data_IF_770192228981
#
_entry.id   IF_770192228981
#
_cell.length_a   1.000
_cell.length_b   1.000
_cell.length_c   1.000
_cell.angle_alpha   90.00
_cell.angle_beta   90.00
_cell.angle_gamma   90.00
#
_symmetry.space_group_name_H-M   'P 1'
#
loop_
_entity.id
_entity.type
_entity.pdbx_description
1 polymer ?
#
# COMPACT_ATOMS: atom_id res chain seq x y z
N UNK A 1 2.79 68.21 26.28
CA UNK A 1 1.68 68.78 25.55
C UNK A 1 1.54 67.05 24.26
N UNK A 2 2.89 67.45 23.41
CA UNK A 2 3.07 67.43 22.20
C UNK A 2 3.49 65.44 22.51
N UNK A 3 4.66 65.46 23.01
CA UNK A 3 5.37 64.35 23.60
C UNK A 3 4.63 63.12 23.92
N UNK A 4 3.36 63.65 25.04
CA UNK A 4 2.47 62.81 25.67
C UNK A 4 1.53 62.16 24.35
N UNK A 5 1.02 63.11 23.61
CA UNK A 5 0.23 62.64 22.23
C UNK A 5 0.67 61.42 21.13
N UNK A 6 1.79 61.45 21.38
CA UNK A 6 3.19 61.02 20.64
C UNK A 6 3.11 59.40 21.21
N UNK A 7 3.06 59.71 22.63
CA UNK A 7 3.38 58.05 23.57
C UNK A 7 1.76 57.52 22.68
N UNK A 8 0.71 58.43 23.42
CA UNK A 8 -0.48 57.56 23.37
C UNK A 8 -0.71 57.45 22.19
N UNK A 9 -0.33 57.54 20.63
CA UNK A 9 -0.51 57.25 19.51
C UNK A 9 0.16 55.87 19.19
N UNK A 10 1.79 55.95 19.47
CA UNK A 10 2.57 54.61 19.59
C UNK A 10 1.89 53.44 20.45
N UNK A 11 1.42 53.92 21.66
CA UNK A 11 0.82 52.60 22.14
C UNK A 11 -0.48 52.30 21.59
N UNK A 12 -1.50 52.93 21.00
CA UNK A 12 -2.73 52.45 20.36
C UNK A 12 -2.40 51.63 19.16
N UNK A 13 -0.96 52.23 18.56
CA UNK A 13 -0.84 51.58 17.41
C UNK A 13 -0.48 50.02 17.76
N UNK A 14 0.68 49.85 18.76
CA UNK A 14 1.44 48.71 19.71
C UNK A 14 0.22 47.60 19.70
N UNK A 15 -0.94 48.26 20.49
CA UNK A 15 -2.02 47.15 21.09
C UNK A 15 -2.81 46.86 19.74
N UNK A 16 -3.23 47.61 18.56
CA UNK A 16 -3.51 47.17 17.64
C UNK A 16 -2.70 46.43 16.73
N UNK A 17 -1.43 46.52 16.64
CA UNK A 17 -0.84 45.13 15.84
C UNK A 17 -0.82 43.87 16.74
N UNK A 18 -0.38 44.18 18.36
CA UNK A 18 -0.82 42.52 18.60
C UNK A 18 -2.13 42.09 19.09
N UNK A 19 -2.66 42.83 18.53
CA UNK A 19 -4.56 42.36 18.30
C UNK A 19 -5.02 41.59 16.87
N UNK A 20 -3.78 42.29 16.03
CA UNK A 20 -4.04 41.68 14.33
C UNK A 20 -3.07 40.50 14.45
N UNK A 21 -2.10 40.18 14.79
CA UNK A 21 -1.07 38.97 15.65
C UNK A 21 -1.88 38.06 15.97
N UNK A 22 -2.42 38.30 17.14
CA UNK A 22 -3.76 37.42 17.74
C UNK A 22 -4.24 36.52 16.57
N UNK A 23 -5.05 37.39 16.25
CA UNK A 23 -6.11 37.20 15.36
C UNK A 23 -6.02 36.56 14.26
N UNK A 24 -4.47 36.66 13.78
CA UNK A 24 -4.15 35.71 12.68
C UNK A 24 -3.47 34.77 13.03
N UNK A 25 -2.95 34.11 14.15
CA UNK A 25 -2.10 33.18 15.01
C UNK A 25 -3.56 32.12 15.37
N UNK A 26 -4.78 33.17 15.84
CA UNK A 26 -5.97 32.46 15.92
C UNK A 26 -6.54 31.60 14.81
N UNK A 27 -7.04 32.56 13.90
CA UNK A 27 -7.39 32.14 12.39
C UNK A 27 -6.42 30.14 12.06
N UNK A 28 -4.87 30.78 12.19
CA UNK A 28 -3.77 29.74 11.74
C UNK A 28 -4.23 28.43 12.39
N UNK A 29 -4.15 28.64 13.96
CA UNK A 29 -4.63 27.22 14.80
C UNK A 29 -6.13 26.76 14.56
N UNK A 30 -7.05 27.32 14.53
CA UNK A 30 -8.06 27.10 14.14
C UNK A 30 -8.36 26.17 12.57
N UNK A 31 -7.65 26.61 11.70
CA UNK A 31 -7.59 26.00 10.39
C UNK A 31 -6.68 24.50 10.30
N UNK A 32 -5.64 24.92 11.88
CA UNK A 32 -4.46 23.50 11.87
C UNK A 32 -5.87 22.49 12.20
N UNK A 33 -6.41 22.92 13.55
CA UNK A 33 -7.46 21.75 13.90
C UNK A 33 -8.70 20.99 12.96
N UNK A 34 -9.21 22.14 12.12
CA UNK A 34 -10.12 21.71 11.06
C UNK A 34 -9.25 20.71 9.91
N UNK A 35 -8.04 21.59 9.76
CA UNK A 35 -7.29 20.20 8.68
C UNK A 35 -6.92 18.88 9.17
N UNK A 36 -6.71 18.61 10.61
CA UNK A 36 -6.82 17.59 11.46
C UNK A 36 -8.14 16.68 11.06
N UNK A 37 -9.31 17.10 12.02
CA UNK A 37 -10.46 17.19 11.50
C UNK A 37 -10.37 16.10 10.38
N UNK A 38 -10.79 17.03 9.01
CA UNK A 38 -10.42 16.60 7.79
C UNK A 38 -9.50 15.44 7.66
N UNK A 39 -8.75 15.11 7.99
CA UNK A 39 -7.61 14.14 7.54
C UNK A 39 -8.09 12.93 8.62
N UNK A 40 -8.89 13.40 9.76
CA UNK A 40 -8.79 12.21 10.27
C UNK A 40 -9.94 11.25 9.86
N UNK A 41 -11.27 12.10 9.25
CA UNK A 41 -12.56 11.94 8.67
C UNK A 41 -12.45 11.25 7.84
N UNK A 42 -11.33 11.60 6.83
CA UNK A 42 -10.74 11.27 5.01
C UNK A 42 -10.12 9.48 5.54
N UNK A 43 -9.02 9.22 6.29
CA UNK A 43 -8.60 8.16 6.94
C UNK A 43 -10.12 7.21 7.39
N UNK A 44 -11.06 7.61 8.21
CA UNK A 44 -11.58 6.74 8.57
C UNK A 44 -13.03 6.14 7.50
N UNK A 45 -12.47 7.49 6.57
CA UNK A 45 -14.02 6.76 5.33
C UNK A 45 -13.22 6.07 4.73
N UNK A 46 -11.85 6.28 4.39
CA UNK A 46 -10.76 5.43 3.48
C UNK A 46 -10.70 4.25 4.15
N UNK A 47 -10.61 3.77 5.87
CA UNK A 47 -10.89 2.28 5.90
C UNK A 47 -12.16 1.81 5.81
N UNK A 48 -13.21 2.59 5.79
CA UNK A 48 -14.89 1.43 5.70
C UNK A 48 -15.08 1.26 4.33
N UNK A 49 -14.41 1.99 3.22
CA UNK A 49 -14.67 1.57 1.60
C UNK A 49 -13.29 0.39 1.50
N UNK A 50 -12.45 0.55 2.28
CA UNK A 50 -11.48 -0.72 2.03
C UNK A 50 -12.40 -2.18 2.50
N UNK A 51 -12.98 -1.80 4.03
CA UNK A 51 -13.52 -2.95 4.40
C UNK A 51 -14.81 -3.24 3.89
N UNK A 52 -15.56 -2.37 2.92
CA UNK A 52 -16.15 -2.56 2.25
C UNK A 52 -15.89 -3.33 1.24
N UNK A 53 -15.21 -3.09 0.26
CA UNK A 53 -14.35 -3.43 -0.97
C UNK A 53 -13.84 -5.19 -0.32
N UNK A 54 -13.51 -5.20 0.93
CA UNK A 54 -12.91 -6.45 1.07
C UNK A 54 -14.12 -7.35 1.22
N UNK A 55 -15.31 -6.70 2.42
CA UNK A 55 -16.62 -7.39 2.26
C UNK A 55 -17.03 -8.21 0.52
N UNK A 56 -17.26 -7.33 0.03
CA UNK A 56 -18.09 -7.58 -1.85
C UNK A 56 -16.95 -8.25 -2.24
N UNK A 57 -15.81 -8.38 -2.19
CA UNK A 57 -14.70 -9.38 -2.93
C UNK A 57 -15.11 -10.63 -2.34
N UNK A 58 -15.05 -10.81 -0.42
CA UNK A 58 -15.22 -12.03 0.19
C UNK A 58 -16.62 -13.01 -0.57
N UNK A 59 -17.49 -12.00 -0.43
CA UNK A 59 -19.00 -12.94 -1.30
C UNK A 59 -18.83 -13.15 -2.33
N UNK A 60 -18.45 -12.13 -3.41
CA UNK A 60 -18.15 -12.71 -5.02
C UNK A 60 -17.13 -14.02 -4.64
N UNK A 61 -16.61 -14.22 -4.28
CA UNK A 61 -15.42 -15.48 -4.09
C UNK A 61 -16.41 -16.25 -3.48
N UNK A 62 -16.77 -16.15 -2.23
CA UNK A 62 -17.42 -17.22 -1.62
C UNK A 62 -18.96 -17.91 -2.70
N UNK A 63 -19.61 -16.94 -3.15
CA UNK A 63 -20.62 -17.35 -4.29
C UNK A 63 -20.16 -17.88 -5.86
N UNK A 64 -18.95 -17.52 -6.27
CA UNK A 64 -18.44 -18.31 -7.31
C UNK A 64 -17.39 -19.82 -6.49
N UNK A 65 -16.76 -19.76 -6.03
CA UNK A 65 -16.40 -20.55 -5.42
C UNK A 65 -17.41 -21.59 -4.80
N UNK A 66 -18.15 -21.86 -4.16
CA UNK A 66 -19.27 -22.07 -3.60
C UNK A 66 -20.26 -23.06 -4.36
N UNK A 67 -20.56 -22.58 -5.54
CA UNK A 67 -21.22 -23.18 -6.84
C UNK A 67 -20.17 -23.81 -7.82
N UNK A 68 -18.99 -23.86 -7.83
CA UNK A 68 -17.55 -24.54 -8.50
C UNK A 68 -17.70 -25.69 -7.52
N UNK A 69 -17.46 -25.60 -6.43
CA UNK A 69 -17.28 -26.60 -5.63
C UNK A 69 -18.55 -27.53 -5.05
N UNK A 70 -19.65 -27.32 -5.37
CA UNK A 70 -20.68 -28.08 -5.38
C UNK A 70 -20.97 -29.10 -6.75
N UNK A 71 -21.08 -28.33 -7.76
CA UNK A 71 -20.81 -29.05 -9.51
C UNK A 71 -19.59 -29.84 -9.55
N UNK A 72 -18.22 -29.65 -9.21
CA UNK A 72 -17.12 -30.65 -8.70
C UNK A 72 -17.80 -31.67 -8.12
N UNK A 73 -18.09 -31.62 -6.98
CA UNK A 73 -18.88 -32.81 -6.40
C UNK A 73 -19.47 -33.46 -6.98
N UNK A 74 -20.63 -33.05 -7.27
CA UNK A 74 -22.13 -33.53 -7.89
C UNK A 74 -21.19 -34.20 -9.06
N UNK A 75 -20.42 -33.56 -10.13
CA UNK A 75 -19.51 -34.24 -11.61
C UNK A 75 -18.74 -35.83 -10.83
N UNK A 76 -18.11 -35.31 -9.90
CA UNK A 76 -17.38 -36.50 -8.91
C UNK A 76 -18.08 -37.70 -8.50
N UNK A 77 -19.58 -37.46 -8.07
CA UNK A 77 -20.14 -38.39 -7.42
C UNK A 77 -20.90 -39.10 -8.79
N UNK A 78 -21.02 -38.21 -9.74
CA UNK A 78 -21.70 -39.24 -10.99
C UNK A 78 -20.35 -40.24 -11.71
N UNK A 79 -19.40 -39.51 -11.72
CA UNK A 79 -18.00 -39.95 -12.50
C UNK A 79 -18.27 -41.48 -11.66
N UNK A 80 -18.16 -41.43 -10.37
CA UNK A 80 -17.95 -42.58 -9.10
C UNK A 80 -18.72 -43.80 -9.51
N UNK A 81 -20.55 -43.39 -9.60
CA UNK A 81 -20.82 -44.30 -9.89
C UNK A 81 -21.45 -44.72 -11.03
N UNK A 82 -20.60 -44.51 -11.93
CA UNK A 82 -20.65 -45.29 -13.36
C UNK A 82 -19.40 -45.50 -13.73
N UNK A 83 -18.47 -45.60 -13.01
CA UNK A 83 -17.15 -46.31 -13.16
C UNK A 83 -16.89 -48.02 -13.53
N UNK A 84 -17.89 -48.38 -12.99
CA UNK A 84 -17.91 -49.92 -13.53
C UNK A 84 -18.87 -50.17 -14.67
N UNK A 85 -20.02 -49.25 -15.36
CA UNK A 85 -20.95 -49.06 -15.88
C UNK A 85 -20.98 -48.30 -17.09
N UNK A 86 -20.07 -47.40 -17.27
CA UNK A 86 -20.21 -47.07 -18.50
C UNK A 86 -18.39 -45.77 -18.62
N UNK A 87 -17.19 -46.53 -18.94
CA UNK A 87 -16.08 -45.90 -18.64
C UNK A 87 -15.81 -44.98 -19.64
N UNK A 88 -17.03 -44.68 -20.64
CA UNK A 88 -16.56 -43.63 -21.63
C UNK A 88 -17.53 -42.03 -21.16
N UNK A 89 -18.41 -42.46 -20.45
CA UNK A 89 -19.20 -41.08 -19.53
C UNK A 89 -18.13 -40.89 -17.98
N UNK A 90 -17.64 -41.81 -17.42
CA UNK A 90 -16.57 -41.01 -16.83
C UNK A 90 -15.45 -40.53 -17.23
N UNK A 91 -14.75 -40.83 -17.93
CA UNK A 91 -14.03 -39.73 -18.51
C UNK A 91 -14.51 -38.61 -19.36
N UNK A 92 -15.54 -38.66 -19.70
CA UNK A 92 -16.24 -37.11 -20.71
C UNK A 92 -16.48 -36.40 -18.91
N UNK A 93 -16.74 -36.88 -17.96
CA UNK A 93 -17.06 -36.18 -16.76
C UNK A 93 -15.63 -35.76 -16.06
N UNK A 94 -14.87 -36.16 -16.00
CA UNK A 94 -13.05 -35.94 -15.39
C UNK A 94 -12.98 -34.90 -16.36
N UNK A 95 -12.88 -34.56 -18.10
CA UNK A 95 -12.73 -33.83 -18.69
C UNK A 95 -13.74 -32.95 -18.15
N UNK A 96 -14.78 -32.56 -17.69
CA UNK A 96 -15.73 -31.78 -17.48
C UNK A 96 -15.20 -31.00 -16.09
N UNK A 97 -14.92 -32.16 -15.45
CA UNK A 97 -13.86 -31.82 -13.83
C UNK A 97 -13.11 -30.66 -13.88
N UNK A 98 -11.93 -31.16 -14.99
CA UNK A 98 -10.79 -30.80 -15.11
C UNK A 98 -11.45 -29.11 -15.78
N UNK A 99 -12.03 -29.08 -16.76
CA UNK A 99 -12.45 -27.82 -17.45
C UNK A 99 -12.87 -26.82 -16.25
N UNK A 100 -14.18 -26.96 -15.91
CA UNK A 100 -14.57 -26.37 -14.59
C UNK A 100 -13.32 -26.19 -13.83
N UNK A 101 -12.46 -26.35 -13.22
CA UNK A 101 -11.69 -26.26 -12.28
C UNK A 101 -10.56 -25.47 -13.29
N UNK A 102 -10.18 -25.21 -14.16
CA UNK A 102 -9.18 -24.34 -14.82
C UNK A 102 -9.93 -23.42 -15.00
N UNK A 103 -11.15 -22.94 -15.62
CA UNK A 103 -12.08 -21.80 -15.57
C UNK A 103 -12.45 -21.36 -14.73
N UNK A 104 -12.90 -21.62 -13.53
CA UNK A 104 -12.65 -21.70 -11.74
C UNK A 104 -11.56 -20.59 -11.88
N UNK A 105 -10.75 -21.08 -11.74
CA UNK A 105 -9.27 -20.72 -11.17
C UNK A 105 -8.87 -19.48 -12.20
N UNK A 106 -9.41 -19.40 -12.91
CA UNK A 106 -9.25 -18.21 -13.78
C UNK A 106 -10.20 -16.91 -13.28
N UNK A 107 -11.34 -17.31 -13.23
CA UNK A 107 -12.39 -17.01 -12.52
C UNK A 107 -11.96 -15.91 -11.45
N UNK A 108 -11.52 -16.52 -10.59
CA UNK A 108 -10.91 -16.40 -8.72
C UNK A 108 -9.87 -15.49 -9.19
N UNK A 109 -8.78 -15.64 -10.79
CA UNK A 109 -7.60 -14.66 -10.91
C UNK A 109 -8.09 -13.37 -11.27
N UNK A 110 -9.33 -12.99 -12.09
CA UNK A 110 -9.96 -12.13 -12.83
C UNK A 110 -10.84 -11.35 -11.82
N UNK A 111 -11.19 -11.95 -10.46
CA UNK A 111 -11.84 -10.99 -9.45
C UNK A 111 -10.63 -10.53 -8.59
N UNK A 112 -9.22 -11.30 -8.08
CA UNK A 112 -8.30 -10.79 -7.84
C UNK A 112 -7.29 -9.53 -8.61
N UNK A 113 -7.73 -9.66 -9.84
CA UNK A 113 -7.49 -8.96 -10.73
C UNK A 113 -7.88 -7.38 -10.94
N UNK A 114 -9.00 -7.37 -10.63
CA UNK A 114 -10.18 -6.96 -10.70
C UNK A 114 -10.61 -5.63 -9.30
N UNK A 115 -9.47 -6.37 -8.41
CA UNK A 115 -9.28 -5.23 -7.36
C UNK A 115 -8.01 -4.58 -7.35
N UNK A 116 -8.79 -3.64 -8.68
CA UNK A 116 -6.80 -2.95 -8.78
C UNK A 116 -6.37 -1.83 -7.54
N UNK A 117 -5.50 -3.02 -6.92
CA UNK A 117 -3.79 -2.06 -6.77
C UNK A 117 -3.23 -1.61 -7.99
N UNK A 118 -3.83 -0.14 -7.12
CA UNK A 118 -2.17 0.22 -8.52
C UNK A 118 -1.12 -0.45 -8.65
N UNK A 119 -0.64 0.07 -10.21
CA UNK A 119 0.34 -1.11 -10.30
C UNK A 119 1.76 -0.20 -9.80
N UNK A 120 2.85 -1.25 -9.45
CA UNK A 120 4.20 -0.62 -8.85
C UNK A 120 4.64 1.01 -9.11
N UNK A 121 4.65 0.65 -10.49
CA UNK A 121 4.63 1.95 -11.58
C UNK A 121 3.94 3.25 -11.16
N UNK A 122 2.44 3.22 -11.23
CA UNK A 122 1.90 3.99 -10.90
C UNK A 122 1.43 4.62 -9.31
N UNK A 123 2.40 3.56 -7.96
CA UNK A 123 2.67 4.48 -7.03
C UNK A 123 3.53 4.65 -6.77
N UNK A 124 4.83 4.74 -7.60
CA UNK A 124 5.08 5.24 -7.24
C UNK A 124 5.60 6.73 -7.80
N UNK A 125 4.62 6.77 -8.72
CA UNK A 125 4.42 8.09 -9.20
C UNK A 125 3.11 8.96 -8.59
N UNK A 126 2.58 8.51 -7.88
CA UNK A 126 1.66 8.52 -6.87
C UNK A 126 2.12 9.14 -5.36
N UNK A 127 3.58 8.41 -5.30
CA UNK A 127 4.12 8.98 -4.10
C UNK A 127 5.02 10.10 -4.16
N UNK A 128 5.27 10.07 -5.76
CA UNK A 128 6.40 11.19 -5.91
C UNK A 128 5.48 12.58 -5.91
N UNK A 129 4.27 12.72 -6.05
CA UNK A 129 2.98 13.78 -5.91
C UNK A 129 3.38 14.07 -4.37
N UNK A 130 3.09 13.19 -3.59
CA UNK A 130 2.69 13.10 -2.19
C UNK A 130 3.90 13.85 -1.46
N UNK A 131 5.11 12.99 -1.46
CA UNK A 131 6.56 13.94 -1.17
C UNK A 131 6.56 14.90 -1.84
N UNK A 132 6.74 15.57 -2.77
CA UNK A 132 6.63 16.56 -3.06
C UNK A 132 5.57 17.91 -2.72
N UNK A 133 4.27 17.39 -1.98
CA UNK A 133 3.46 18.40 -1.47
C UNK A 133 3.94 18.41 -0.20
N UNK A 134 4.72 17.70 0.37
CA UNK A 134 5.75 17.30 1.32
C UNK A 134 7.22 18.46 1.34
N UNK A 135 7.34 19.06 0.61
CA UNK A 135 8.95 19.32 0.01
C UNK A 135 9.91 18.30 0.39
N UNK A 136 10.06 17.17 0.07
CA UNK A 136 10.96 16.45 0.54
C UNK A 136 11.06 15.63 -0.58
N UNK A 137 12.71 16.04 -1.78
CA UNK A 137 13.08 15.48 -2.69
C UNK A 137 12.92 14.20 -2.78
N UNK A 138 12.17 13.61 -4.11
CA UNK A 138 12.34 11.86 -4.45
C UNK A 138 12.95 11.38 -5.72
N UNK A 139 13.62 10.27 -5.38
CA UNK A 139 13.66 9.76 -6.78
C UNK A 139 13.83 8.58 -6.62
N UNK A 140 13.10 7.21 -7.60
CA UNK A 140 13.36 6.27 -8.11
C UNK A 140 13.57 5.56 -8.70
N UNK A 141 15.00 4.42 -8.89
CA UNK A 141 15.75 3.99 -9.98
C UNK A 141 14.70 2.73 -10.09
N UNK A 142 14.71 2.37 -11.41
CA UNK A 142 14.36 0.58 -12.22
C UNK A 142 13.00 0.42 -11.92
N UNK A 143 11.89 1.26 -11.92
CA UNK A 143 10.81 1.07 -11.14
C UNK A 143 9.94 -0.34 -11.80
N UNK A 144 10.33 -0.10 -13.36
CA UNK A 144 10.00 -1.24 -14.35
C UNK A 144 10.26 -2.58 -13.80
N UNK A 145 11.26 -2.76 -13.07
CA UNK A 145 11.78 -4.29 -12.32
C UNK A 145 10.82 -5.07 -12.17
N UNK A 146 9.76 -3.97 -11.20
CA UNK A 146 8.61 -5.14 -10.67
C UNK A 146 7.55 -5.54 -11.43
N UNK A 147 7.29 -5.29 -12.88
CA UNK A 147 6.78 -6.00 -14.03
C UNK A 147 7.29 -7.62 -13.70
N UNK A 148 8.15 -7.75 -13.02
CA UNK A 148 8.58 -9.66 -13.17
C UNK A 148 7.17 -10.28 -12.38
N UNK A 149 7.33 -9.27 -11.55
CA UNK A 149 6.46 -10.07 -9.96
C UNK A 149 5.30 -10.46 -10.71
N UNK A 150 4.73 -11.34 -10.14
CA UNK A 150 2.94 -11.55 -9.95
C UNK A 150 2.54 -10.22 -9.54
N UNK A 151 1.19 -10.55 -9.63
CA UNK A 151 0.38 -9.45 -9.03
C UNK A 151 0.36 -9.25 -7.86
N UNK A 152 0.07 -10.51 -7.23
CA UNK A 152 0.35 -10.57 -5.91
C UNK A 152 1.49 -9.82 -5.04
N UNK A 153 2.44 -10.10 -5.33
CA UNK A 153 4.25 -9.74 -5.09
C UNK A 153 4.16 -8.51 -5.37
N UNK A 154 3.41 -8.11 -6.46
CA UNK A 154 3.90 -6.42 -6.86
C UNK A 154 2.56 -5.66 -5.97
N UNK A 155 1.29 -5.99 -5.94
CA UNK A 155 0.48 -5.56 -4.29
C UNK A 155 1.33 -5.38 -3.27
N UNK A 156 2.04 -6.70 -2.57
CA UNK A 156 2.53 -6.45 -1.33
C UNK A 156 3.57 -5.65 -1.22
N UNK A 157 4.59 -5.27 -2.17
CA UNK A 157 5.39 -4.55 -2.15
C UNK A 157 5.36 -3.12 -2.66
N UNK A 158 3.57 -2.54 -3.12
CA UNK A 158 3.34 -1.31 -3.37
C UNK A 158 2.99 -1.12 -1.94
N UNK A 159 2.76 -2.32 -1.12
CA UNK A 159 2.30 -1.57 0.03
C UNK A 159 3.34 -1.80 1.16
N UNK A 160 4.20 -2.75 1.42
CA UNK A 160 5.74 -2.09 1.45
C UNK A 160 6.13 -0.77 1.53
N UNK A 161 6.49 -0.60 0.21
CA UNK A 161 6.82 1.23 -0.39
C UNK A 161 6.23 2.47 0.28
N UNK A 162 4.53 2.25 0.03
CA UNK A 162 3.79 2.68 0.95
C UNK A 162 4.01 2.97 2.81
N UNK A 163 3.81 2.01 3.12
CA UNK A 163 4.43 1.66 4.39
C UNK A 163 6.02 2.81 4.37
N UNK A 164 6.64 2.19 3.70
CA UNK A 164 8.46 3.03 4.08
C UNK A 164 8.03 4.50 4.04
N UNK A 165 7.54 5.11 2.99
CA UNK A 165 7.35 6.34 2.60
C UNK A 165 6.46 7.19 3.94
N UNK A 166 5.58 6.27 4.89
CA UNK A 166 4.48 7.27 5.50
C UNK A 166 5.69 7.14 6.48
N UNK A 167 6.39 5.86 7.19
CA UNK A 167 7.37 6.25 8.63
C UNK A 167 8.31 7.43 7.43
N UNK A 168 8.88 7.84 6.71
CA UNK A 168 9.38 9.13 6.52
C UNK A 168 8.84 10.28 6.53
N UNK A 169 7.32 10.49 5.81
CA UNK A 169 6.57 11.45 6.30
C UNK A 169 6.49 11.62 7.95
N UNK A 170 6.07 10.77 8.48
CA UNK A 170 5.61 10.95 9.72
C UNK A 170 6.73 11.06 10.91
N UNK A 171 7.80 10.29 10.95
CA UNK A 171 8.70 10.16 11.52
C UNK A 171 10.23 10.70 11.04
N UNK A 172 10.44 10.71 10.29
CA UNK A 172 12.10 10.99 9.40
C UNK A 172 12.72 11.92 9.76
N UNK A 173 12.01 12.75 9.34
CA UNK A 173 12.02 14.91 9.17
C UNK A 173 12.95 15.00 8.22
N UNK A 174 12.91 14.18 7.42
CA UNK A 174 13.95 13.91 5.89
C UNK A 174 13.56 15.14 5.05
N UNK A 175 14.50 15.15 4.51
CA UNK A 175 15.04 16.42 2.96
C UNK A 175 14.62 15.32 2.11
N UNK A 176 15.24 14.34 2.14
CA UNK A 176 15.42 13.57 0.40
C UNK A 176 15.03 11.91 0.57
N UNK A 177 14.43 11.40 0.01
CA UNK A 177 14.42 9.67 -0.22
C UNK A 177 14.79 9.40 -1.25
N UNK A 178 15.50 8.19 -1.55
CA UNK A 178 16.02 7.27 -2.62
C UNK A 178 15.49 6.11 -2.92
N UNK A 179 14.96 5.73 -4.02
CA UNK A 179 13.83 4.66 -3.70
C UNK A 179 15.01 4.10 -4.86
N UNK A 180 15.06 2.10 -5.10
CA UNK A 180 15.88 1.26 -6.09
C UNK A 180 15.27 0.44 -6.23
N UNK A 181 14.99 -0.65 -7.40
CA UNK A 181 14.75 -1.53 -7.51
C UNK A 181 16.11 -2.17 -8.57
N UNK A 182 16.48 -3.47 -7.92
CA UNK A 182 17.33 -4.18 -8.56
C UNK A 182 17.26 -5.64 -8.79
N UNK A 183 17.64 -6.07 -9.92
CA UNK A 183 17.79 -7.79 -9.93
C UNK A 183 18.81 -8.04 -9.62
N UNK A 184 18.75 -9.50 -8.54
CA UNK A 184 19.77 -10.03 -8.40
C UNK A 184 20.11 -11.64 -8.34
N UNK A 185 20.93 -12.08 -9.19
CA UNK A 185 21.49 -13.86 -9.52
C UNK A 185 19.90 -13.52 -10.76
N UNK A 186 18.72 -12.72 -11.29
CA UNK A 186 18.39 -13.08 -12.01
C UNK A 186 16.73 -13.87 -11.83
N UNK A 187 16.88 -14.43 -9.98
CA UNK A 187 15.55 -15.26 -9.50
C UNK A 187 15.41 -14.07 -8.41
N UNK A 188 16.28 -12.80 -7.87
CA UNK A 188 15.72 -12.26 -6.79
C UNK A 188 15.70 -10.80 -7.26
N UNK A 189 14.63 -10.04 -6.65
CA UNK A 189 14.45 -8.95 -6.37
C UNK A 189 14.81 -8.48 -5.33
N UNK A 190 15.43 -7.27 -5.44
CA UNK A 190 16.12 -5.97 -4.29
C UNK A 190 15.20 -4.93 -4.49
N UNK A 191 14.42 -4.46 -3.39
CA UNK A 191 13.80 -2.97 -3.28
C UNK A 191 14.94 -2.39 -1.96
N UNK A 192 15.20 -0.91 -2.29
CA UNK A 192 15.86 -0.64 -1.04
C UNK A 192 15.51 0.94 -1.27
N UNK A 193 15.11 1.45 -0.18
CA UNK A 193 14.62 2.81 -0.28
C UNK A 193 15.58 2.89 1.41
N UNK A 194 15.92 4.52 1.39
CA UNK A 194 17.15 5.32 1.76
C UNK A 194 16.14 6.83 2.05
N UNK A 195 16.48 7.26 3.26
CA UNK A 195 16.19 8.50 3.72
C UNK A 195 17.53 8.97 4.39
N UNK A 196 17.40 10.84 4.46
CA UNK A 196 18.59 11.27 5.21
C UNK A 196 17.89 11.47 6.42
N UNK A 197 16.49 11.10 6.94
CA UNK A 197 16.16 11.78 8.30
C UNK A 197 17.32 11.06 9.80
N UNK A 198 16.23 11.53 10.99
CA UNK A 198 16.65 10.88 11.86
C UNK A 198 17.27 9.78 12.15
N UNK A 199 16.81 8.83 11.20
CA UNK A 199 16.39 7.28 11.88
C UNK A 199 15.28 6.68 12.30
N UNK A 200 15.18 5.01 12.75
CA UNK A 200 14.46 4.52 13.12
C UNK A 200 14.55 4.76 15.04
N UNK A 201 13.54 5.02 15.81
CA UNK A 201 14.10 4.86 17.04
C UNK A 201 13.22 3.89 17.95
N UNK A 202 12.47 2.61 17.42
CA UNK A 202 11.68 2.00 17.25
C UNK A 202 11.51 0.83 16.38
N UNK A 203 11.78 -0.46 16.93
CA UNK A 203 11.60 -1.71 16.82
C UNK A 203 9.94 -1.70 15.51
N UNK A 204 8.73 -0.90 16.46
CA UNK A 204 7.98 -1.04 16.21
C UNK A 204 7.23 -0.53 14.83
N UNK A 205 8.40 0.42 14.45
CA UNK A 205 7.83 0.99 13.02
C UNK A 205 8.26 0.14 11.60
N UNK A 206 9.11 -0.81 11.79
CA UNK A 206 9.43 -1.81 11.27
C UNK A 206 8.67 -2.87 10.86
N UNK A 207 7.77 -3.14 12.12
CA UNK A 207 6.86 -4.39 12.37
C UNK A 207 6.29 -4.74 10.88
N UNK A 208 5.56 -3.54 11.03
CA UNK A 208 4.42 -3.70 9.71
C UNK A 208 4.87 -4.12 8.61
N UNK A 209 6.28 -4.02 7.73
CA UNK A 209 7.21 -4.16 6.90
C UNK A 209 7.08 -5.80 7.02
N UNK A 210 8.44 -5.65 8.26
CA UNK A 210 8.64 -7.30 8.41
C UNK A 210 7.60 -8.59 8.01
N UNK A 211 6.59 -8.27 8.68
CA UNK A 211 5.52 -9.29 8.08
C UNK A 211 4.81 -9.42 6.86
N UNK A 212 4.90 -8.14 6.35
CA UNK A 212 4.49 -8.52 4.74
C UNK A 212 5.52 -9.29 3.66
N UNK A 213 6.79 -8.44 4.11
CA UNK A 213 8.29 -9.25 4.00
C UNK A 213 7.93 -10.94 4.19
N UNK A 214 8.03 -11.64 5.39
CA UNK A 214 7.68 -12.99 5.54
C UNK A 214 6.37 -13.34 4.95
N UNK A 215 5.88 -12.74 4.31
CA UNK A 215 4.66 -13.13 3.48
C UNK A 215 5.49 -13.63 2.04
N UNK A 216 6.19 -13.13 1.38
CA UNK A 216 6.21 -13.09 0.41
C UNK A 216 7.74 -14.09 0.23
N UNK A 217 7.82 -14.62 1.43
CA UNK A 217 9.15 -15.72 1.93
C UNK A 217 10.65 -14.78 1.69
N UNK A 218 10.69 -13.39 1.94
CA UNK A 218 11.97 -12.52 1.45
C UNK A 218 12.70 -12.06 2.51
N UNK A 219 13.51 -11.50 2.58
CA UNK A 219 14.82 -11.16 3.39
C UNK A 219 14.65 -9.37 3.62
N UNK A 220 14.39 -9.12 4.98
CA UNK A 220 14.36 -7.69 5.60
C UNK A 220 15.67 -7.27 6.19
N UNK A 221 16.69 -6.31 6.16
CA UNK A 221 17.77 -5.69 6.28
C UNK A 221 16.93 -4.42 6.14
N UNK A 222 17.55 -3.89 7.86
CA UNK A 222 16.95 -2.26 8.07
C UNK A 222 18.80 -1.80 9.12
N UNK A 223 18.60 -0.40 8.16
CA UNK A 223 20.26 0.13 8.69
C UNK A 223 19.44 1.89 9.22
N UNK A 224 20.01 2.19 9.86
CA UNK A 224 19.76 3.76 10.57
C UNK A 224 20.69 5.04 11.40
N UNK A 225 21.46 3.92 10.60
CA UNK A 225 22.84 5.22 11.38
C UNK A 225 22.73 6.34 10.88
N UNK A 226 22.64 6.85 9.80
CA UNK A 226 22.76 7.48 8.83
C UNK A 226 21.45 8.39 8.20
N UNK A 227 19.72 8.55 8.96
CA UNK A 227 18.77 8.42 7.86
C UNK A 227 18.50 6.63 8.29
N UNK A 228 17.38 6.40 7.70
CA UNK A 228 16.86 4.85 7.64
C UNK A 228 17.28 4.57 5.76
N UNK A 229 17.59 3.35 6.75
CA UNK A 229 18.09 2.82 4.75
C UNK A 229 17.26 1.10 5.12
N UNK A 230 15.94 0.85 4.07
CA UNK A 230 15.38 -0.32 3.94
C UNK A 230 16.16 -1.07 3.13
N UNK A 231 16.37 -2.57 2.94
CA UNK A 231 16.65 -3.07 1.91
C UNK A 231 15.81 -4.43 1.72
N UNK A 232 14.76 -5.27 0.93
CA UNK A 232 14.71 -5.99 0.75
C UNK A 232 14.73 -7.16 0.06
N UNK A 233 14.69 -8.74 0.10
CA UNK A 233 15.04 -9.19 -0.99
C UNK A 233 13.89 -10.52 -1.39
N UNK A 234 13.03 -10.16 -2.64
CA UNK A 234 12.05 -11.29 -2.27
C UNK A 234 12.69 -12.01 -3.87
N UNK A 235 12.11 -13.32 -3.69
CA UNK A 235 12.09 -14.24 -5.23
C UNK A 235 11.56 -13.96 -6.48
N UNK A 236 11.67 -14.00 -7.34
CA UNK A 236 10.95 -13.25 -8.40
C UNK A 236 9.46 -14.29 -8.44
N UNK A 237 10.10 -15.47 -8.22
CA UNK A 237 9.69 -17.19 -8.76
C UNK A 237 9.89 -17.32 -10.16
N UNK A 238 10.80 -17.91 -10.04
CA UNK A 238 11.50 -18.36 -12.05
C UNK A 238 10.17 -19.57 -12.01
N UNK A 239 9.76 -18.91 -13.37
CA UNK A 239 8.99 -19.89 -13.97
C UNK A 239 10.01 -21.40 -14.13
N UNK A 240 10.16 -22.31 -13.60
CA UNK A 240 10.66 -23.95 -14.05
C UNK A 240 10.27 -24.00 -15.36
#
# INVERSE_FOLDING_TARGET
YLLYNNYFVAMMVYYVVISLIMLDNFKKMKNREYQKEIAEKNRHINTLIAEQERHRIGQDLHDTLGHVFASLSLKSELAYKLIDTDVEKVKAELLAINKLSRESLNKVREIIDDVKLPSFIEEIDSIRKVLKDADIDFTFENKELAQVLSPTKQSMLVMITREAINNVIKHANASKVHGKLKTVNNHKLLLMIEDDGKGIDSDCEVKSISQRVQHLNGTLAVDSTNGTKIIIEISTGGIA
#
